data_IF_442486704722
#
_entry.id   IF_442486704722
#
_cell.length_a   1.000
_cell.length_b   1.000
_cell.length_c   1.000
_cell.angle_alpha   90.00
_cell.angle_beta   90.00
_cell.angle_gamma   90.00
#
_symmetry.space_group_name_H-M   'P 1'
#
loop_
_entity.id
_entity.type
_entity.pdbx_description
1 polymer ?
#
# COMPACT_ATOMS: atom_id res chain seq x y z
N UNK A 1 -6.26 14.16 6.32
CA UNK A 1 -6.05 14.38 4.82
C UNK A 1 -7.75 14.49 4.03
N UNK A 2 -7.55 14.92 3.08
CA UNK A 2 -8.40 15.14 2.19
C UNK A 2 -8.58 15.08 0.42
N UNK A 3 -8.66 13.68 0.06
CA UNK A 3 -8.75 13.85 -1.89
C UNK A 3 -9.35 14.67 -1.87
N UNK A 4 -9.18 15.86 -3.31
CA UNK A 4 -10.28 16.07 -4.03
C UNK A 4 -10.95 15.58 -4.78
N UNK A 5 -12.25 15.76 -5.09
CA UNK A 5 -13.14 15.01 -6.15
C UNK A 5 -12.40 14.64 -7.37
N UNK A 6 -11.85 15.64 -7.82
CA UNK A 6 -10.79 15.43 -9.26
C UNK A 6 -9.89 14.50 -9.03
N UNK A 7 -9.37 13.92 -8.04
CA UNK A 7 -8.30 12.97 -7.55
C UNK A 7 -8.64 11.95 -7.68
N UNK A 8 -9.61 11.60 -6.52
CA UNK A 8 -10.53 10.60 -6.44
C UNK A 8 -10.97 10.05 -8.10
N UNK A 9 -11.57 10.85 -8.67
CA UNK A 9 -11.84 10.32 -10.02
C UNK A 9 -10.53 9.59 -10.73
N UNK A 10 -9.55 10.40 -10.77
CA UNK A 10 -8.59 10.13 -11.59
C UNK A 10 -7.98 8.86 -11.23
N UNK A 11 -7.43 8.53 -9.79
CA UNK A 11 -7.35 7.23 -9.29
C UNK A 11 -8.66 6.24 -9.65
N UNK A 12 -9.45 6.43 -9.39
CA UNK A 12 -11.12 5.18 -9.60
C UNK A 12 -10.56 4.74 -11.09
N UNK A 13 -10.43 5.91 -12.26
CA UNK A 13 -10.36 5.60 -13.54
C UNK A 13 -8.74 4.74 -14.08
N UNK A 14 -7.96 4.90 -13.41
CA UNK A 14 -6.91 3.84 -13.51
C UNK A 14 -7.11 2.54 -12.77
N UNK A 15 -7.88 2.55 -11.57
CA UNK A 15 -7.48 1.57 -10.53
C UNK A 15 -8.64 0.69 -11.36
N UNK A 16 -8.33 -0.93 -11.85
CA UNK A 16 -8.70 -1.96 -12.34
C UNK A 16 -9.42 -3.14 -11.14
N UNK A 17 -10.38 -2.59 -10.37
CA UNK A 17 -10.58 -3.18 -8.79
C UNK A 17 -10.70 -4.70 -9.52
N UNK A 18 -11.44 -5.24 -10.72
CA UNK A 18 -11.87 -6.63 -11.21
C UNK A 18 -10.92 -7.60 -11.75
N UNK A 19 -9.63 -6.70 -12.01
CA UNK A 19 -8.60 -7.26 -12.77
C UNK A 19 -7.15 -8.10 -11.88
N UNK A 20 -7.84 -9.10 -11.22
CA UNK A 20 -6.69 -9.94 -10.26
C UNK A 20 -5.73 -9.70 -10.89
N UNK A 21 -5.22 -10.04 -12.26
CA UNK A 21 -3.82 -10.27 -12.62
C UNK A 21 -3.36 -8.51 -12.72
N UNK A 22 -3.43 -7.51 -13.08
CA UNK A 22 -3.17 -6.50 -13.07
C UNK A 22 -3.19 -5.92 -11.40
N UNK A 23 -4.20 -6.03 -10.83
CA UNK A 23 -3.99 -5.70 -8.97
C UNK A 23 -2.37 -6.39 -8.82
N UNK A 24 -2.41 -8.17 -9.10
CA UNK A 24 -1.00 -8.67 -8.31
C UNK A 24 0.10 -8.01 -9.16
N UNK A 25 -0.26 -7.50 -10.45
CA UNK A 25 1.36 -7.23 -10.79
C UNK A 25 1.84 -5.87 -10.74
N UNK A 26 0.68 -5.11 -10.05
CA UNK A 26 0.97 -3.77 -9.46
C UNK A 26 1.70 -4.13 -8.44
N UNK A 27 1.09 -5.43 -7.50
CA UNK A 27 1.64 -5.52 -6.16
C UNK A 27 2.77 -5.83 -6.09
N UNK A 28 3.40 -6.99 -7.43
CA UNK A 28 4.32 -7.34 -7.59
C UNK A 28 5.40 -6.20 -8.10
N UNK A 29 5.37 -5.50 -8.62
CA UNK A 29 5.99 -4.09 -8.81
C UNK A 29 6.09 -3.16 -7.89
N UNK A 30 5.50 -2.87 -7.20
CA UNK A 30 6.00 -2.50 -5.51
C UNK A 30 6.46 -3.02 -4.64
N UNK A 31 6.45 -4.38 -5.00
CA UNK A 31 7.27 -4.64 -3.71
C UNK A 31 9.09 -5.35 -4.67
N UNK A 32 9.10 -5.21 -5.88
CA UNK A 32 10.20 -4.97 -6.81
C UNK A 32 10.91 -3.93 -6.68
N UNK A 33 9.94 -2.85 -6.27
CA UNK A 33 11.08 -1.18 -6.20
C UNK A 33 11.28 -1.76 -4.91
N UNK A 34 10.12 -1.66 -4.22
CA UNK A 34 11.17 -1.58 -2.78
C UNK A 34 12.07 -2.58 -2.40
N UNK A 35 12.37 -3.88 -2.57
CA UNK A 35 13.46 -4.66 -2.70
C UNK A 35 14.59 -3.65 -3.08
N UNK A 36 14.54 -3.12 -4.58
CA UNK A 36 15.22 -2.61 -5.18
C UNK A 36 16.25 -1.35 -3.99
N UNK A 37 15.17 -0.67 -3.89
CA UNK A 37 15.55 0.55 -2.62
C UNK A 37 16.37 0.27 -1.66
N UNK A 38 15.22 -0.68 -0.93
CA UNK A 38 16.32 -1.13 0.06
C UNK A 38 16.40 -2.42 0.16
N UNK A 39 17.45 -3.78 0.13
CA UNK A 39 17.45 -5.32 0.27
C UNK A 39 17.13 -5.99 1.25
N UNK A 40 17.51 -4.75 2.24
CA UNK A 40 17.12 -4.87 4.03
C UNK A 40 15.75 -5.54 4.14
N UNK A 41 14.49 -4.93 3.39
CA UNK A 41 13.53 -5.00 3.67
C UNK A 41 12.98 -6.20 3.61
N UNK A 42 13.53 -7.36 2.48
CA UNK A 42 13.44 -8.63 2.08
C UNK A 42 13.72 -9.72 3.29
N UNK A 43 14.10 -8.93 4.53
CA UNK A 43 14.65 -9.57 5.79
C UNK A 43 13.14 -10.34 6.52
N UNK A 44 12.39 -8.92 5.92
CA UNK A 44 10.86 -9.37 6.79
C UNK A 44 10.01 -10.57 6.06
N UNK A 45 10.69 -10.81 4.92
CA UNK A 45 9.82 -12.02 3.91
C UNK A 45 10.49 -13.08 3.94
N UNK A 46 10.11 -14.32 5.07
CA UNK A 46 11.25 -15.57 5.04
C UNK A 46 11.23 -16.18 3.63
N UNK A 47 9.90 -16.46 3.15
CA UNK A 47 9.22 -16.91 1.85
C UNK A 47 10.56 -16.28 0.42
N UNK A 48 10.95 -15.05 0.47
CA UNK A 48 11.51 -14.59 -0.43
C UNK A 48 13.15 -14.92 -0.08
N UNK A 49 13.57 -14.92 1.39
CA UNK A 49 15.02 -15.21 1.52
C UNK A 49 15.33 -16.63 0.97
N UNK A 50 14.07 -17.60 0.94
CA UNK A 50 14.34 -18.94 0.70
C UNK A 50 14.19 -18.91 -0.82
N UNK A 51 13.38 -18.60 -1.51
CA UNK A 51 13.66 -18.54 -3.41
C UNK A 51 14.69 -18.04 -3.52
N UNK A 52 15.51 -16.79 -2.88
CA UNK A 52 16.85 -16.33 -3.36
C UNK A 52 18.27 -17.73 -3.07
N UNK A 53 17.63 -18.28 -1.78
CA UNK A 53 18.48 -18.81 -1.51
C UNK A 53 19.02 -20.40 -2.11
N UNK A 54 17.44 -21.07 -3.11
CA UNK A 54 17.25 -22.00 -3.84
C UNK A 54 17.13 -21.77 -5.56
N UNK A 55 17.77 -19.97 -5.46
CA UNK A 55 17.15 -19.98 -7.20
C UNK A 55 16.54 -19.94 -7.93
N UNK A 56 15.66 -19.29 -7.01
CA UNK A 56 13.61 -19.57 -7.55
C UNK A 56 13.30 -17.82 -7.44
N UNK A 57 12.84 -17.65 -8.01
CA UNK A 57 11.86 -15.83 -8.56
C UNK A 57 10.49 -16.12 -7.14
N UNK A 58 10.94 -15.10 -6.48
CA UNK A 58 10.31 -15.22 -5.56
C UNK A 58 8.92 -14.94 -5.84
N UNK A 59 8.57 -14.13 -6.96
CA UNK A 59 7.70 -13.23 -7.64
C UNK A 59 6.93 -14.43 -8.20
N UNK A 60 7.36 -15.67 -8.28
CA UNK A 60 6.39 -16.88 -8.83
C UNK A 60 5.75 -17.81 -7.26
N UNK A 61 6.43 -17.41 -6.09
CA UNK A 61 6.07 -18.30 -4.94
C UNK A 61 4.25 -17.85 -4.58
N UNK A 62 3.68 -18.89 -4.11
CA UNK A 62 2.06 -18.33 -3.66
C UNK A 62 1.92 -17.58 -2.46
N UNK A 63 3.19 -17.61 -1.57
CA UNK A 63 3.44 -16.79 -0.31
C UNK A 63 3.20 -15.37 -0.64
N UNK A 64 4.32 -14.93 -1.81
CA UNK A 64 4.70 -13.52 -1.98
C UNK A 64 3.06 -13.54 -2.77
N UNK A 65 2.18 -13.85 -4.09
CA UNK A 65 0.77 -13.48 -4.04
C UNK A 65 -0.16 -13.38 -3.55
N UNK A 66 0.17 -13.94 -2.62
CA UNK A 66 -1.00 -13.79 -0.78
C UNK A 66 0.05 -11.46 -0.72
N UNK A 67 0.85 -11.98 -0.70
CA UNK A 67 1.38 -10.78 0.47
C UNK A 67 0.81 -9.54 -0.41
N UNK A 68 1.47 -9.68 -1.97
CA UNK A 68 0.96 -8.60 -2.99
C UNK A 68 -0.19 -8.35 -3.03
N UNK A 69 -0.98 -9.08 -2.76
CA UNK A 69 -2.51 -8.68 -3.05
C UNK A 69 -3.40 -8.21 -1.70
N UNK A 70 -2.26 -8.69 -0.47
CA UNK A 70 -3.27 -7.92 0.58
C UNK A 70 -2.36 -6.69 0.82
N UNK A 71 -1.55 -6.04 0.12
CA UNK A 71 -1.33 -4.75 0.23
C UNK A 71 -2.18 -3.62 -1.09
N UNK A 72 -2.15 -4.72 -1.81
CA UNK A 72 -3.15 -3.60 -2.82
C UNK A 72 -4.94 -3.83 -2.14
N UNK A 73 -4.94 -4.45 -1.65
CA UNK A 73 -6.36 -4.69 -1.03
C UNK A 73 -6.62 -3.87 -0.32
N UNK A 74 -5.41 -2.92 0.65
CA UNK A 74 -5.46 -2.09 1.61
C UNK A 74 -5.77 -1.14 0.86
N UNK A 75 -4.79 -0.76 -0.46
CA UNK A 75 -5.04 0.51 -1.31
C UNK A 75 -6.03 0.62 -1.97
N UNK A 76 -7.28 -0.14 -2.52
CA UNK A 76 -8.83 -0.69 -2.53
C UNK A 76 -9.14 -0.10 -1.21
N UNK A 77 -9.23 -0.91 -0.38
CA UNK A 77 -10.54 -0.56 0.52
C UNK A 77 -10.50 1.35 1.16
N UNK A 78 -9.13 1.95 1.02
CA UNK A 78 -9.09 3.23 0.91
C UNK A 78 -9.62 3.94 -0.17
N UNK A 79 -8.97 3.51 -1.31
CA UNK A 79 -9.69 4.30 -2.69
C UNK A 79 -11.17 4.54 -2.83
N UNK A 80 -11.70 2.92 -2.34
CA UNK A 80 -13.35 2.74 -1.74
C UNK A 80 -13.88 3.88 -1.27
N UNK A 81 -13.46 4.26 -0.29
CA UNK A 81 -13.67 4.78 1.30
C UNK A 81 -13.70 6.55 0.55
N UNK A 82 -12.50 6.88 -0.11
CA UNK A 82 -12.59 8.22 -0.78
C UNK A 82 -13.58 8.43 -1.77
N UNK A 83 -13.65 7.58 -2.64
CA UNK A 83 -14.87 7.21 -3.68
C UNK A 83 -15.96 7.42 -3.47
N UNK A 84 -16.26 6.92 -2.47
CA UNK A 84 -17.98 6.64 -1.60
C UNK A 84 -18.45 8.14 -0.53
N UNK A 85 -19.23 8.74 -0.92
CA UNK A 85 -19.48 9.93 -0.41
C UNK A 85 -20.05 9.43 0.97
N UNK A 86 -21.01 8.88 1.14
CA UNK A 86 -21.74 7.71 2.46
C UNK A 86 -20.29 7.96 3.47
N UNK A 87 -19.35 7.22 3.20
CA UNK A 87 -17.95 7.04 4.09
C UNK A 87 -17.42 8.67 4.75
N UNK A 88 -17.90 9.20 4.31
CA UNK A 88 -17.42 10.98 4.58
C UNK A 88 -17.89 10.98 6.12
N UNK A 89 -18.56 10.65 6.40
CA UNK A 89 -19.65 10.38 7.77
C UNK A 89 -18.22 9.90 9.33
N UNK A 90 -17.65 8.90 8.22
CA UNK A 90 -16.80 7.99 9.60
C UNK A 90 -15.15 7.73 9.25
N UNK A 91 -14.72 9.25 8.71
CA UNK A 91 -13.32 8.65 8.40
C UNK A 91 -12.34 7.81 9.87
N UNK A 92 -13.24 7.82 10.35
CA UNK A 92 -12.86 6.65 12.02
C UNK A 92 -12.63 5.02 11.23
N UNK A 93 -13.72 4.80 10.68
CA UNK A 93 -13.50 2.75 10.23
C UNK A 93 -11.80 2.92 9.74
N UNK A 94 -11.71 3.47 8.03
CA UNK A 94 -10.36 3.39 7.40
C UNK A 94 -9.33 3.61 8.40
N UNK A 95 -9.67 4.37 9.08
CA UNK A 95 -8.39 4.87 9.98
C UNK A 95 -8.14 3.60 10.93
N UNK A 96 -9.03 3.63 12.14
CA UNK A 96 -9.25 2.35 12.65
C UNK A 96 -9.00 0.76 11.72
N UNK A 97 -9.14 0.26 10.87
CA UNK A 97 -8.58 -0.80 9.93
C UNK A 97 -7.06 -0.39 9.83
N UNK A 98 -6.34 0.26 9.31
CA UNK A 98 -5.27 0.80 9.31
C UNK A 98 -4.32 0.76 10.12
N UNK A 99 -4.68 1.68 11.43
CA UNK A 99 -4.40 1.22 12.64
C UNK A 99 -4.10 0.33 13.31
N UNK A 100 -5.01 -0.58 13.09
CA UNK A 100 -5.30 -2.44 13.35
C UNK A 100 -4.53 -2.41 12.58
N UNK A 101 -3.61 -2.14 11.00
CA UNK A 101 -2.98 -2.86 10.45
C UNK A 101 -1.40 -3.10 10.51
N UNK A 102 -1.20 -1.41 11.68
CA UNK A 102 0.19 -1.01 11.95
C UNK A 102 0.06 -2.18 13.17
N UNK A 103 -0.84 -1.64 14.12
CA UNK A 103 -0.97 -2.23 15.60
C UNK A 103 -0.22 -4.14 15.39
N UNK A 104 -0.51 -4.88 14.29
CA UNK A 104 -0.30 -6.00 13.99
C UNK A 104 0.94 -6.27 13.68
N UNK A 105 1.70 -5.36 13.17
CA UNK A 105 2.93 -5.52 12.61
C UNK A 105 4.14 -5.19 14.08
N UNK A 106 3.48 -4.73 14.96
CA UNK A 106 4.77 -4.38 16.15
C UNK A 106 5.43 -5.96 16.58
N UNK A 107 4.67 -7.09 15.87
CA UNK A 107 4.85 -8.78 15.99
C UNK A 107 6.35 -8.75 15.70
N UNK A 108 6.73 -8.01 14.39
CA UNK A 108 7.80 -8.21 13.72
C UNK A 108 9.00 -6.67 14.02
N UNK A 109 8.57 -5.93 15.21
CA UNK A 109 9.79 -5.33 15.82
C UNK A 109 11.19 -6.11 16.36
N UNK A 110 10.84 -7.30 16.93
CA UNK A 110 11.21 -8.45 17.76
C UNK A 110 12.59 -8.95 16.44
N UNK A 111 12.41 -8.56 15.53
CA UNK A 111 13.15 -8.54 13.96
C UNK A 111 13.58 -7.55 13.20
N UNK A 112 13.46 -6.79 14.35
CA UNK A 112 14.24 -5.78 13.33
C UNK A 112 13.07 -4.17 12.66
N UNK A 113 11.75 -5.03 12.45
CA UNK A 113 10.67 -4.01 11.68
C UNK A 113 10.32 -2.81 12.78
N UNK A 114 10.73 -1.34 11.94
CA UNK A 114 10.81 -0.25 12.23
C UNK A 114 9.51 0.24 11.24
N UNK A 115 8.17 1.55 11.91
CA UNK A 115 7.36 2.27 11.21
C UNK A 115 8.14 2.60 9.89
N UNK A 116 9.56 3.53 10.01
CA UNK A 116 10.15 4.11 8.65
C UNK A 116 10.30 3.06 7.46
N UNK A 117 10.54 1.76 7.19
CA UNK A 117 10.16 0.73 6.65
C UNK A 117 9.25 0.68 5.72
N UNK A 118 7.74 1.49 6.18
CA UNK A 118 6.82 1.20 5.48
C UNK A 118 6.96 2.79 4.36
N UNK A 119 7.70 3.92 4.63
CA UNK A 119 7.61 5.45 4.11
C UNK A 119 8.33 5.10 2.36
N UNK A 120 8.94 3.52 2.57
CA UNK A 120 9.48 3.17 0.89
C UNK A 120 8.50 2.97 0.30
N UNK A 121 7.68 2.38 0.94
CA UNK A 121 6.29 1.65 0.05
C UNK A 121 5.55 2.75 -0.66
N UNK A 122 5.44 4.10 -0.34
CA UNK A 122 5.04 5.45 -0.61
C UNK A 122 5.57 5.40 -1.77
N UNK A 123 6.57 5.68 -1.98
CA UNK A 123 7.13 5.90 -3.40
C UNK A 123 7.86 4.92 -4.47
N UNK A 124 7.39 3.50 -3.67
CA UNK A 124 7.22 2.33 -4.72
C UNK A 124 5.84 2.30 -5.18
N UNK A 125 4.84 2.33 -4.15
CA UNK A 125 3.47 2.55 -4.48
C UNK A 125 3.88 3.49 -5.68
N UNK A 126 3.58 4.87 -5.74
CA UNK A 126 3.61 5.72 -6.83
C UNK A 126 4.53 5.77 -8.04
N UNK A 127 5.76 5.07 -7.92
CA UNK A 127 6.16 4.74 -8.89
C UNK A 127 5.80 3.38 -9.82
N UNK A 128 5.16 2.72 -9.15
CA UNK A 128 4.40 1.77 -9.63
C UNK A 128 3.57 1.78 -10.82
N UNK A 129 2.68 2.72 -10.07
CA UNK A 129 1.32 3.05 -10.64
C UNK A 129 1.42 4.10 -11.69
N UNK A 130 2.84 4.96 -11.53
CA UNK A 130 2.97 6.14 -12.71
C UNK A 130 3.37 5.43 -13.65
N UNK A 131 4.57 4.23 -13.70
CA UNK A 131 4.24 3.41 -14.26
C UNK A 131 3.78 3.05 -15.49
N UNK A 132 2.61 2.31 -14.66
CA UNK A 132 1.17 1.75 -15.26
C UNK A 132 0.58 2.57 -15.89
N UNK A 133 0.88 3.76 -15.32
CA UNK A 133 -0.28 4.91 -16.21
C UNK A 133 0.42 5.43 -17.41
N UNK A 134 1.73 5.62 -17.69
CA UNK A 134 2.57 5.49 -18.96
C UNK A 134 1.78 4.92 -19.97
N UNK A 135 1.17 3.94 -19.95
CA UNK A 135 0.32 3.62 -20.88
C UNK A 135 -1.23 3.81 -21.21
N UNK A 136 -1.35 4.97 -20.45
CA UNK A 136 -2.99 5.97 -20.43
C UNK A 136 -1.95 6.80 -21.33
N UNK A 137 -3.04 7.31 -22.58
CA UNK A 137 -3.34 8.28 -23.04
C UNK A 137 -3.93 10.00 -22.24
N UNK A 138 -3.40 10.38 -21.66
CA UNK A 138 -3.52 11.77 -20.76
C UNK A 138 -2.46 12.46 -20.97
N UNK A 139 -2.64 13.49 -20.65
CA UNK A 139 -2.23 14.92 -20.80
C UNK A 139 -1.46 15.05 -19.32
N UNK A 140 -0.13 15.73 -19.38
CA UNK A 140 1.00 15.92 -18.74
C UNK A 140 0.27 16.81 -17.30
N UNK A 141 -0.55 17.24 -17.44
CA UNK A 141 -1.61 18.01 -15.94
C UNK A 141 -2.13 16.52 -15.43
N UNK A 142 -2.63 15.95 -15.91
CA UNK A 142 -3.56 14.80 -15.30
C UNK A 142 -2.35 13.70 -14.92
N UNK A 143 -1.58 13.81 -15.80
CA UNK A 143 -0.25 12.61 -14.56
C UNK A 143 0.44 13.42 -13.45
N UNK A 144 0.28 14.93 -13.72
CA UNK A 144 1.08 15.36 -12.30
C UNK A 144 0.05 15.50 -11.23
N UNK A 145 -1.55 15.89 -11.38
CA UNK A 145 -2.51 15.47 -10.48
C UNK A 145 -2.78 14.05 -10.25
N UNK A 146 -2.33 12.79 -10.96
CA UNK A 146 -2.43 11.61 -10.53
C UNK A 146 -1.59 10.82 -9.33
N UNK A 147 -0.05 11.29 -9.75
CA UNK A 147 1.15 11.46 -9.13
C UNK A 147 1.29 12.17 -7.50
N UNK A 148 0.40 13.23 -7.59
CA UNK A 148 0.11 13.94 -6.41
C UNK A 148 -1.22 13.19 -4.90
N UNK A 149 -1.93 12.66 -6.44
CA UNK A 149 -3.32 11.99 -5.46
C UNK A 149 -2.85 10.36 -5.19
N UNK A 150 -2.21 9.85 -5.68
CA UNK A 150 -1.31 8.65 -5.25
C UNK A 150 -0.90 9.16 -4.05
N UNK A 151 0.11 10.07 -3.95
CA UNK A 151 1.03 10.21 -3.08
C UNK A 151 0.45 10.67 -1.70
N UNK A 152 -0.68 11.46 -2.10
CA UNK A 152 -1.49 11.36 -0.60
C UNK A 152 -2.14 10.76 -0.19
N UNK A 153 -2.69 9.78 -1.06
CA UNK A 153 -3.38 8.15 -0.69
C UNK A 153 -2.56 7.38 -0.07
N UNK A 154 -1.24 7.58 -0.17
CA UNK A 154 -0.48 6.06 0.00
C UNK A 154 0.15 6.61 1.44
N UNK A 155 0.65 7.77 1.54
CA UNK A 155 0.96 8.83 2.65
C UNK A 155 0.05 8.27 3.76
N UNK A 156 -1.42 8.78 3.67
CA UNK A 156 -2.61 8.44 4.40
C UNK A 156 -1.94 7.25 4.82
N UNK A 157 -2.46 5.92 4.11
CA UNK A 157 -2.39 4.62 4.73
C UNK A 157 -1.43 4.55 5.46
N UNK A 158 0.16 4.72 4.93
CA UNK A 158 1.14 4.93 5.35
C UNK A 158 1.06 5.46 7.05
N UNK A 159 0.51 6.41 7.21
CA UNK A 159 0.70 7.41 8.01
C UNK A 159 -0.22 7.01 9.50
N UNK A 160 -1.68 6.30 8.80
CA UNK A 160 -2.32 5.41 9.69
C UNK A 160 -1.95 4.54 10.63
N UNK A 161 -1.03 3.76 9.39
CA UNK A 161 -0.33 2.00 9.89
C UNK A 161 0.55 2.75 11.07
N UNK A 162 1.45 3.64 10.83
CA UNK A 162 2.92 4.42 11.85
C UNK A 162 1.60 4.38 13.03
N UNK A 163 0.68 5.46 13.06
CA UNK A 163 -0.29 5.79 13.92
C UNK A 163 -0.40 4.60 15.18
N UNK A 164 -1.16 3.64 14.32
CA UNK A 164 -1.32 2.02 15.30
C UNK A 164 -0.23 0.92 16.01
N UNK A 165 0.79 1.33 15.15
CA UNK A 165 2.06 0.88 15.13
C UNK A 165 2.54 1.77 16.35
N UNK A 166 2.26 2.73 16.79
CA UNK A 166 2.70 3.80 18.31
C UNK A 166 1.49 3.53 18.90
N UNK A 167 0.33 3.17 18.74
CA UNK A 167 -0.76 3.28 19.67
C UNK A 167 -0.24 2.05 20.92
N UNK A 168 -0.22 2.72 22.17
CA UNK A 168 -0.50 1.56 23.22
C UNK A 168 -1.74 0.56 23.64
N UNK A 169 -1.33 -0.36 23.69
CA UNK A 169 -2.29 -1.38 24.12
C UNK A 169 -3.50 -1.31 24.85
N UNK A 170 -3.32 -0.47 25.46
CA UNK A 170 -4.42 0.07 26.32
C UNK A 170 -5.63 1.18 26.28
N UNK A 171 -5.54 1.89 24.80
CA UNK A 171 -6.51 2.32 24.28
C UNK A 171 -7.70 1.59 23.86
N UNK A 172 -7.62 0.39 23.46
CA UNK A 172 -8.97 -0.86 23.40
C UNK A 172 -9.12 -1.67 24.59
N UNK A 173 -9.13 -1.10 25.53
CA UNK A 173 -10.08 -1.84 27.45
C UNK A 173 -10.95 -1.00 27.20
N UNK A 174 -11.15 0.27 26.64
CA UNK A 174 -12.06 1.25 27.25
C UNK A 174 -12.95 1.56 25.84
N UNK A 175 -13.44 0.73 25.25
CA UNK A 175 -14.46 0.59 23.70
C UNK A 175 -14.97 -0.69 23.29
#
# INVERSE_FOLDING_TARGET
>A
MCLSKSEVVLLTKQWRKDDFDWLYNIGKEIYTVVFEMCPRVKSFFPYVLQCDRENKEWQESHEFRRQALRFVQVLSHALDHFENAKYKASDTELRDLLRGIGFKHRAFSKIGFRPTHWQIFVVAAVKALMKDAESLDVDDAAKVIRKTAWEKLTSYVVSCMEEGYYSDSTERLDR
#
